data_IF_898806514535
#
_entry.id   IF_898806514535
#
_cell.length_a   1.000
_cell.length_b   1.000
_cell.length_c   1.000
_cell.angle_alpha   90.00
_cell.angle_beta   90.00
_cell.angle_gamma   90.00
#
_symmetry.space_group_name_H-M   'P 1'
#
loop_
_entity.id
_entity.type
_entity.pdbx_description
1 polymer ?
#
# COMPACT_ATOMS: atom_id res chain seq x y z
N UNK A 1 -2.10 -18.25 -14.36
CA UNK A 1 -2.12 -16.68 -13.62
C UNK A 1 -1.07 -16.43 -12.51
N UNK A 2 -0.13 -16.13 -12.59
CA UNK A 2 0.72 -16.65 -11.42
C UNK A 2 -0.08 -16.04 -9.93
N UNK A 3 -0.12 -16.83 -9.02
CA UNK A 3 -0.48 -16.25 -8.03
C UNK A 3 0.05 -14.90 -7.39
N UNK A 4 0.16 -13.90 -7.93
CA UNK A 4 0.75 -12.74 -7.05
C UNK A 4 -0.32 -11.88 -6.68
N UNK A 5 -1.26 -12.27 -5.98
CA UNK A 5 -2.56 -11.22 -5.46
C UNK A 5 -2.22 -11.16 -4.22
N UNK A 6 -1.37 -10.20 -3.61
CA UNK A 6 -0.99 -9.24 -2.84
C UNK A 6 -1.92 -10.29 -0.99
N UNK A 7 -3.40 -10.33 -1.57
CA UNK A 7 -3.61 -10.60 -0.27
C UNK A 7 -4.03 -12.43 0.40
N UNK A 8 -3.74 -12.79 -0.50
CA UNK A 8 -2.94 -14.46 -0.20
C UNK A 8 -1.88 -14.87 0.76
N UNK A 9 -1.31 -13.48 0.92
CA UNK A 9 0.36 -13.59 1.65
C UNK A 9 -0.04 -12.50 2.57
N UNK A 10 -0.36 -11.57 2.96
CA UNK A 10 -0.30 -10.49 3.78
C UNK A 10 -0.51 -11.06 5.77
N UNK A 11 -1.48 -12.44 5.20
CA UNK A 11 -1.69 -12.05 6.72
C UNK A 11 -0.58 -13.37 7.20
N UNK A 12 0.46 -14.26 6.46
CA UNK A 12 1.65 -14.85 6.89
C UNK A 12 2.43 -14.24 6.96
N UNK A 13 2.55 -13.13 7.21
CA UNK A 13 4.06 -12.18 7.55
C UNK A 13 3.85 -11.52 8.64
N UNK A 14 4.90 -11.40 9.24
CA UNK A 14 5.11 -10.37 10.79
C UNK A 14 4.92 -9.33 10.37
N UNK A 15 4.69 -8.36 11.28
CA UNK A 15 3.71 -7.04 11.64
C UNK A 15 4.92 -5.99 11.33
N UNK A 16 6.06 -6.66 11.40
CA UNK A 16 7.11 -5.49 11.18
C UNK A 16 7.25 -5.79 9.01
N UNK A 17 7.39 -6.89 8.72
CA UNK A 17 7.41 -6.74 7.59
C UNK A 17 5.67 -6.23 6.92
N UNK A 18 4.98 -6.29 7.58
CA UNK A 18 3.84 -5.87 7.09
C UNK A 18 3.96 -4.28 7.00
N UNK A 19 4.56 -3.94 8.49
CA UNK A 19 4.91 -2.23 8.26
C UNK A 19 5.99 -1.68 7.35
N UNK A 20 7.02 -2.56 7.10
CA UNK A 20 8.14 -2.20 6.29
C UNK A 20 7.32 -1.84 4.54
N UNK A 21 6.09 -3.13 4.33
CA UNK A 21 5.71 -3.15 3.57
C UNK A 21 5.08 -1.92 2.53
N UNK A 22 4.25 -1.54 3.82
CA UNK A 22 3.11 -0.29 3.90
C UNK A 22 4.26 0.79 3.81
N UNK A 23 4.94 1.22 4.52
CA UNK A 23 5.85 2.20 4.00
C UNK A 23 6.54 2.35 3.08
N UNK A 24 7.04 1.52 2.25
CA UNK A 24 7.59 1.28 0.77
C UNK A 24 6.30 2.00 -0.09
N UNK A 25 4.99 1.10 -0.07
CA UNK A 25 4.10 1.97 -0.57
C UNK A 25 3.48 3.47 -0.50
N UNK A 26 3.90 3.98 0.19
CA UNK A 26 2.98 5.15 0.89
C UNK A 26 4.31 6.08 0.47
N UNK A 27 5.68 5.64 0.83
CA UNK A 27 6.86 6.74 0.66
C UNK A 27 7.50 6.47 -0.51
N UNK A 28 7.59 5.67 -1.66
CA UNK A 28 8.49 5.01 -2.70
C UNK A 28 7.49 4.96 -3.71
N UNK A 29 6.76 3.91 -3.75
CA UNK A 29 5.52 3.74 -4.88
C UNK A 29 4.89 4.63 -5.21
N UNK A 30 4.18 5.69 -3.99
CA UNK A 30 3.13 6.83 -4.09
C UNK A 30 3.96 8.27 -4.76
N UNK A 31 5.03 8.41 -3.98
CA UNK A 31 6.21 9.23 -4.20
C UNK A 31 6.51 9.34 -5.97
N UNK A 32 6.94 8.01 -5.87
CA UNK A 32 7.27 7.76 -8.04
C UNK A 32 6.31 8.27 -8.59
N UNK A 33 5.04 8.03 -8.17
CA UNK A 33 4.19 8.53 -9.38
C UNK A 33 3.75 9.86 -9.20
N UNK A 34 4.12 11.00 -8.21
CA UNK A 34 4.01 11.88 -8.06
C UNK A 34 3.12 13.00 -7.06
N UNK A 35 2.89 11.47 -6.29
CA UNK A 35 2.54 11.86 -4.64
C UNK A 35 2.98 12.14 -3.79
N UNK A 36 3.38 13.65 -3.65
CA UNK A 36 4.18 13.68 -2.43
C UNK A 36 3.36 13.34 -1.22
N UNK A 37 4.23 12.72 -0.25
CA UNK A 37 3.48 12.36 1.02
C UNK A 37 4.86 12.80 2.04
N UNK A 38 4.78 13.68 3.04
CA UNK A 38 5.73 13.65 4.63
C UNK A 38 4.55 13.45 5.76
N UNK A 39 5.10 12.22 6.34
CA UNK A 39 4.50 12.43 7.60
C UNK A 39 5.43 12.58 8.35
N UNK A 40 4.32 13.00 9.45
CA UNK A 40 4.19 13.69 10.72
C UNK A 40 5.21 12.54 12.21
N UNK A 41 6.50 12.88 11.87
CA UNK A 41 7.39 11.43 12.22
C UNK A 41 7.32 12.10 13.91
N UNK A 42 6.82 12.39 14.63
CA UNK A 42 6.73 12.90 15.91
C UNK A 42 5.52 11.83 16.61
N UNK A 43 4.63 11.83 15.49
CA UNK A 43 3.30 10.78 15.62
C UNK A 43 3.27 9.72 15.69
N UNK A 44 4.57 9.22 14.62
CA UNK A 44 5.01 7.60 14.27
C UNK A 44 5.84 7.07 15.63
N UNK A 45 6.69 8.41 16.42
CA UNK A 45 7.72 7.82 17.57
C UNK A 45 7.16 7.09 18.30
N UNK A 46 7.81 6.03 18.58
CA UNK A 46 7.41 4.99 19.77
C UNK A 46 6.53 4.12 19.55
N UNK A 47 5.71 3.87 18.06
CA UNK A 47 4.49 3.16 17.92
C UNK A 47 4.74 1.91 17.73
N UNK A 48 4.06 0.97 18.08
CA UNK A 48 4.33 -0.55 17.50
C UNK A 48 3.84 -0.47 16.45
N UNK A 49 4.09 -1.45 15.57
CA UNK A 49 3.96 -1.97 14.78
C UNK A 49 2.68 -1.90 13.76
N UNK A 50 1.64 -2.25 14.21
CA UNK A 50 0.35 -2.25 14.38
C UNK A 50 -0.43 -0.61 14.38
N UNK A 51 0.09 -0.07 15.63
CA UNK A 51 -0.47 1.45 15.31
C UNK A 51 0.01 1.98 14.43
N UNK A 52 1.74 2.15 13.99
CA UNK A 52 2.53 2.66 13.28
C UNK A 52 1.61 2.71 11.93
N UNK A 53 0.99 1.27 11.42
CA UNK A 53 0.50 1.53 10.38
C UNK A 53 -0.47 1.95 10.22
N UNK A 54 -1.32 1.82 11.15
CA UNK A 54 -2.32 2.83 11.23
C UNK A 54 -2.44 4.23 11.68
N UNK A 55 -1.71 5.05 12.11
CA UNK A 55 -1.65 6.33 11.84
C UNK A 55 -0.76 6.69 10.55
N UNK A 56 0.43 5.80 9.89
CA UNK A 56 0.86 6.34 8.68
C UNK A 56 -0.42 6.17 7.48
N UNK A 57 -1.33 5.48 7.26
CA UNK A 57 -2.06 5.04 6.63
C UNK A 57 -3.25 6.16 6.79
N UNK A 58 -3.42 6.50 8.07
CA UNK A 58 -4.51 7.95 8.43
C UNK A 58 -3.96 9.10 7.77
N UNK A 59 -2.40 9.28 8.11
CA UNK A 59 -1.80 10.51 7.52
C UNK A 59 -1.97 10.30 5.88
N UNK A 60 -1.59 9.48 5.28
CA UNK A 60 -1.62 9.26 4.26
C UNK A 60 -2.91 9.68 3.02
N UNK A 61 -3.91 9.06 3.67
CA UNK A 61 -5.30 9.07 3.26
C UNK A 61 -5.63 10.17 3.53
N UNK A 62 -5.50 11.44 4.72
CA UNK A 62 -6.06 12.35 4.91
C UNK A 62 -5.15 13.51 3.77
N UNK A 63 -3.68 13.50 3.17
CA UNK A 63 -3.19 13.75 2.53
C UNK A 63 -3.67 13.96 0.89
N UNK A 64 -3.78 12.72 0.78
CA UNK A 64 -4.40 12.34 -0.81
C UNK A 64 -5.94 12.51 -1.14
N UNK A 65 -6.53 11.93 -0.17
CA UNK A 65 -8.29 12.13 -0.22
C UNK A 65 -8.79 13.39 -1.20
N UNK A 66 -7.75 14.62 -0.57
CA UNK A 66 -8.45 15.65 -0.86
C UNK A 66 -8.80 16.19 -1.93
N UNK A 67 -8.21 15.21 -3.31
CA UNK A 67 -8.33 15.24 -4.87
C UNK A 67 -9.64 14.19 -5.20
N UNK A 68 -10.07 14.39 -6.36
CA UNK A 68 -11.04 13.49 -7.11
C UNK A 68 -10.48 12.19 -6.96
N UNK A 69 -9.14 12.26 -7.70
CA UNK A 69 -8.76 10.82 -8.16
C UNK A 69 -8.31 10.02 -6.56
N UNK A 70 -7.79 11.02 -5.65
CA UNK A 70 -7.59 10.33 -4.28
C UNK A 70 -9.08 9.96 -4.00
N UNK A 71 -10.33 10.76 -4.05
CA UNK A 71 -11.37 9.89 -3.46
C UNK A 71 -12.15 9.01 -4.36
N UNK A 72 -11.61 8.80 -5.27
CA UNK A 72 -12.34 7.77 -5.96
C UNK A 72 -11.30 6.64 -6.10
N UNK A 73 -9.59 6.63 -5.58
CA UNK A 73 -9.23 5.48 -5.54
C UNK A 73 -9.44 4.90 -4.38
N UNK A 74 -9.75 5.44 -3.14
CA UNK A 74 -9.85 5.32 -1.95
C UNK A 74 -11.02 4.32 -1.73
N UNK A 75 -12.18 4.93 -2.28
CA UNK A 75 -13.64 3.64 -2.53
C UNK A 75 -13.64 2.83 -3.14
N UNK A 76 -12.37 2.34 -4.05
CA UNK A 76 -12.55 1.22 -5.01
C UNK A 76 -11.65 0.50 -4.69
N UNK A 77 -10.60 0.83 -3.35
CA UNK A 77 -9.43 0.10 -3.18
C UNK A 77 -10.16 -0.70 -1.68
N UNK A 78 -11.22 0.53 -1.02
CA UNK A 78 -12.29 -0.17 0.16
C UNK A 78 -13.22 -0.91 -0.09
N UNK A 79 -14.20 -1.02 -1.37
CA UNK A 79 -14.70 -2.10 -1.52
C UNK A 79 -14.21 -3.19 -2.18
N UNK A 80 -12.91 -2.90 -2.40
CA UNK A 80 -11.79 -4.63 -3.27
C UNK A 80 -11.21 -5.35 -2.10
N UNK A 81 -10.97 -4.43 -0.97
CA UNK A 81 -10.46 -5.04 0.37
C UNK A 81 -11.69 -5.69 1.40
N UNK A 82 -12.65 -5.01 1.43
CA UNK A 82 -13.46 -5.77 1.75
C UNK A 82 -14.45 -6.98 1.35
N UNK A 83 -13.82 -7.25 0.14
CA UNK A 83 -14.20 -8.67 -0.80
C UNK A 83 -12.79 -9.62 -0.50
N UNK A 84 -11.58 -9.36 0.07
CA UNK A 84 -10.33 -10.08 0.28
C UNK A 84 -11.28 -10.37 2.21
N UNK A 85 -11.72 -9.99 2.63
CA UNK A 85 -12.15 -10.44 3.99
C UNK A 85 -11.09 -10.45 5.28
N UNK A 86 -9.90 -9.52 5.06
CA UNK A 86 -8.77 -10.03 5.64
C UNK A 86 -8.38 -9.88 7.03
N UNK A 87 -8.18 -10.40 7.81
CA UNK A 87 -8.04 -9.94 9.41
C UNK A 87 -7.04 -9.28 9.79
N UNK A 88 -7.90 -8.34 10.69
CA UNK A 88 -6.20 -7.62 11.99
C UNK A 88 -5.66 -6.90 10.85
N UNK A 89 -4.52 -6.57 11.09
CA UNK A 89 -3.54 -5.54 10.26
C UNK A 89 -3.29 -5.96 9.14
N UNK A 90 -3.94 -7.15 8.18
CA UNK A 90 -3.17 -7.57 7.14
C UNK A 90 -4.20 -6.53 6.45
N UNK A 91 -5.32 -6.39 6.85
CA UNK A 91 -6.67 -5.74 6.25
C UNK A 91 -6.31 -4.17 5.67
N UNK A 92 -5.52 -4.02 6.71
CA UNK A 92 -5.21 -2.36 6.52
C UNK A 92 -4.18 -2.03 5.61
N UNK A 93 -3.14 -3.10 5.38
CA UNK A 93 -2.05 -3.34 5.06
C UNK A 93 -2.44 -3.19 3.18
N UNK A 94 -3.60 -4.50 3.46
CA UNK A 94 -4.11 -4.63 1.72
C UNK A 94 -5.00 -3.69 1.20
N UNK A 95 -5.71 -2.91 2.06
CA UNK A 95 -6.30 -1.79 1.83
C UNK A 95 -5.58 -0.27 1.54
N UNK A 96 -4.52 -0.28 1.69
CA UNK A 96 -3.44 0.85 1.61
C UNK A 96 -3.01 0.41 0.20
N UNK A 97 -2.09 -0.82 0.38
CA UNK A 97 -1.29 -1.11 -1.08
C UNK A 97 -2.60 -1.48 -2.12
N UNK A 98 -3.90 -1.49 -2.46
CA UNK A 98 -4.87 -1.03 -3.09
C UNK A 98 -4.96 -0.21 -3.30
N UNK A 99 -5.37 1.07 -2.78
CA UNK A 99 -5.42 2.73 -2.44
C UNK A 99 -4.17 2.82 -3.31
N UNK A 100 -3.01 2.74 -3.03
CA UNK A 100 -1.77 3.11 -3.85
C UNK A 100 -1.62 2.99 -5.40
N UNK A 101 -2.11 1.41 -5.60
CA UNK A 101 -2.18 0.80 -7.00
C UNK A 101 -3.37 1.50 -7.42
N UNK A 102 -4.54 1.83 -7.22
CA UNK A 102 -5.30 2.86 -7.96
C UNK A 102 -4.76 4.01 -8.13
N UNK A 103 -4.53 5.04 -7.40
CA UNK A 103 -3.89 6.48 -7.34
C UNK A 103 -2.17 6.49 -8.22
N UNK A 104 -2.22 5.15 -8.20
CA UNK A 104 -0.37 5.83 -8.67
C UNK A 104 -0.66 6.00 -10.70
N UNK A 105 -1.69 5.49 -11.09
CA UNK A 105 -1.99 5.23 -12.47
C UNK A 105 -2.38 6.85 -12.73
N UNK A 106 -3.06 7.64 -12.03
CA UNK A 106 -3.51 9.02 -12.00
C UNK A 106 -2.69 10.13 -11.66
N UNK A 107 -0.89 9.67 -11.18
CA UNK A 107 -0.22 10.23 -10.26
C UNK A 107 0.39 11.23 -11.62
N UNK A 108 0.76 12.67 -11.68
CA UNK A 108 1.26 13.57 -12.32
C UNK A 108 2.04 13.50 -13.20
N UNK A 109 3.30 12.55 -12.40
CA UNK A 109 4.39 11.74 -13.20
C UNK A 109 4.31 10.56 -13.50
N UNK A 110 2.94 9.80 -13.96
CA UNK A 110 3.11 8.97 -14.54
C UNK A 110 2.93 9.28 -16.29
N UNK A 111 3.95 8.32 -17.12
CA UNK A 111 4.05 8.37 -18.47
C UNK A 111 3.19 7.33 -18.76
N UNK A 112 2.99 6.25 -18.31
CA UNK A 112 2.27 5.04 -18.89
C UNK A 112 0.51 5.44 -19.09
N UNK A 113 0.16 4.71 -19.88
CA UNK A 113 -1.38 4.39 -20.04
C UNK A 113 -2.06 3.98 -18.74
N UNK A 114 -2.95 4.59 -18.45
CA UNK A 114 -3.50 3.74 -16.91
C UNK A 114 -3.37 2.68 -16.28
N UNK A 115 -4.27 1.52 -18.02
CA UNK A 115 -4.06 -0.19 -17.27
C UNK A 115 -2.82 -0.47 -17.22
N UNK A 116 -2.03 -0.02 -18.22
CA UNK A 116 -0.25 -0.26 -17.90
C UNK A 116 0.65 -0.34 -16.83
N UNK A 117 -0.04 0.71 -16.26
CA UNK A 117 0.64 1.91 -15.10
C UNK A 117 0.30 0.49 -14.05
N UNK A 118 -1.09 0.27 -13.91
CA UNK A 118 -2.29 -0.45 -13.16
C UNK A 118 -1.16 -1.82 -12.93
N UNK A 119 -0.80 -2.25 -13.93
CA UNK A 119 -0.58 -3.82 -13.98
C UNK A 119 1.03 -3.94 -13.36
N UNK A 120 1.63 -3.04 -13.86
CA UNK A 120 2.99 -2.58 -13.20
C UNK A 120 3.13 -2.15 -11.99
N UNK A 121 2.24 -1.71 -11.46
CA UNK A 121 2.03 -1.40 -10.24
C UNK A 121 1.99 -2.24 -9.21
N UNK A 122 0.95 -3.22 -10.00
CA UNK A 122 0.64 -4.66 -8.90
C UNK A 122 2.00 -5.13 -8.98
N UNK A 123 3.00 -5.77 -10.34
CA UNK A 123 3.93 -6.03 -10.19
C UNK A 123 4.95 -5.83 -9.36
N UNK A 124 5.64 -4.23 -9.23
CA UNK A 124 6.27 -4.09 -8.20
C UNK A 124 5.62 -4.47 -6.72
N UNK A 125 4.77 -3.91 -6.41
CA UNK A 125 4.50 -4.79 -5.16
C UNK A 125 4.53 -5.99 -5.07
N UNK A 126 4.08 -6.78 -5.86
CA UNK A 126 4.29 -8.26 -5.47
C UNK A 126 5.83 -8.32 -5.42
N UNK A 127 6.77 -7.90 -6.14
CA UNK A 127 7.81 -8.25 -6.23
C UNK A 127 8.65 -7.25 -4.95
N UNK A 128 8.42 -6.28 -4.21
CA UNK A 128 8.71 -5.84 -3.36
C UNK A 128 8.02 -7.11 -2.30
N UNK A 129 7.20 -7.23 -1.88
CA UNK A 129 6.40 -7.56 -0.91
C UNK A 129 7.45 -9.42 -0.68
N UNK A 130 7.64 -9.79 -2.01
CA UNK A 130 8.97 -10.58 -1.96
C UNK A 130 10.08 -10.62 -1.30
N UNK A 131 10.49 -9.53 -1.91
CA UNK A 131 11.85 -9.04 -1.52
C UNK A 131 11.77 -8.75 0.53
N UNK A 132 11.01 -8.17 1.00
CA UNK A 132 10.32 -7.81 2.20
C UNK A 132 9.87 -9.51 3.32
N UNK A 133 9.76 -10.27 2.66
CA UNK A 133 9.27 -11.49 3.47
C UNK A 133 10.68 -12.64 2.85
N UNK A 134 11.68 -12.45 2.03
CA UNK A 134 12.95 -12.97 2.45
C UNK A 134 13.53 -12.40 3.48
N UNK A 135 13.78 -11.06 3.61
CA UNK A 135 14.17 -10.45 4.84
C UNK A 135 13.73 -10.87 6.09
N UNK A 136 12.89 -11.25 5.88
CA UNK A 136 12.00 -11.63 7.29
C UNK A 136 11.74 -13.37 7.79
N UNK A 137 12.38 -14.28 6.67
CA UNK A 137 12.71 -15.37 6.51
C UNK A 137 11.65 -16.36 6.03
N UNK A 138 10.58 -15.53 5.69
CA UNK A 138 9.20 -16.17 4.98
C UNK A 138 9.71 -16.38 3.46
N UNK A 139 8.65 -17.68 3.03
CA UNK A 139 8.63 -17.76 2.05
C UNK A 139 6.82 -17.69 1.39
N UNK A 140 6.50 -16.69 0.43
CA UNK A 140 5.95 -16.25 -0.38
C UNK A 140 5.66 -16.54 -1.94
#
# INVERSE_FOLDING_TARGET
MSNSELHNYLPGLPEAALQEFTQWCVLEQATAAGYEFTPDLVKLENLESVDYIQELVGQFADATRKSIEGSMAILVAGKQADTHALPGIAAIVDFISLYVKYLVPKGPKNELPPDEKLDLASKEQFEQLCQIAKKYSVEI
#
